data_IF_967449831917
#
_entry.id   IF_967449831917
#
_cell.length_a   1.000
_cell.length_b   1.000
_cell.length_c   1.000
_cell.angle_alpha   90.00
_cell.angle_beta   90.00
_cell.angle_gamma   90.00
#
_symmetry.space_group_name_H-M   'P 1'
#
loop_
_entity.id
_entity.type
_entity.pdbx_description
1 polymer ?
#
# COMPACT_ATOMS: atom_id res chain seq x y z
N UNK A 1 1.51 35.63 -19.84
CA UNK A 1 1.20 34.26 -20.89
C UNK A 1 0.05 33.96 -19.83
N UNK A 2 -0.68 33.63 -19.59
CA UNK A 2 -2.01 33.35 -18.64
C UNK A 2 -1.77 31.75 -17.94
N UNK A 3 -1.77 32.32 -16.47
CA UNK A 3 -1.61 30.41 -15.64
C UNK A 3 -3.16 30.66 -15.46
N UNK A 4 -3.77 29.44 -16.27
CA UNK A 4 -5.04 29.04 -16.16
C UNK A 4 -4.81 27.90 -14.87
N UNK A 5 -5.58 28.68 -13.44
CA UNK A 5 -5.64 27.98 -12.56
C UNK A 5 -6.84 27.61 -12.49
N UNK A 6 -6.56 25.89 -12.16
CA UNK A 6 -8.06 24.90 -12.85
C UNK A 6 -7.98 24.85 -11.05
N UNK A 7 -9.22 25.28 -10.65
CA UNK A 7 -9.99 25.35 -9.64
C UNK A 7 -10.39 24.22 -9.47
N UNK A 8 -10.09 23.05 -8.78
CA UNK A 8 -11.10 21.72 -9.24
C UNK A 8 -12.07 21.56 -8.03
N UNK A 9 -13.12 22.11 -8.31
CA UNK A 9 -14.12 22.70 -7.68
C UNK A 9 -14.82 21.22 -7.02
N UNK A 10 -14.43 21.10 -5.85
CA UNK A 10 -14.70 19.72 -5.47
C UNK A 10 -15.93 18.92 -5.40
N UNK A 11 -17.10 19.16 -6.23
CA UNK A 11 -18.18 18.80 -6.60
C UNK A 11 -18.22 17.31 -6.92
N UNK A 12 -18.91 16.60 -6.29
CA UNK A 12 -18.60 15.04 -6.40
C UNK A 12 -19.61 15.04 -7.59
N UNK A 13 -19.42 14.15 -8.46
CA UNK A 13 -20.01 13.94 -9.76
C UNK A 13 -21.14 13.59 -9.96
N UNK A 14 -21.99 13.01 -8.32
CA UNK A 14 -23.60 12.63 -8.69
C UNK A 14 -24.70 13.72 -8.51
N UNK A 15 -24.49 14.75 -8.94
CA UNK A 15 -25.29 15.39 -9.05
C UNK A 15 -26.68 15.07 -9.74
N UNK A 16 -26.53 14.65 -10.82
CA UNK A 16 -27.62 14.04 -11.35
C UNK A 16 -27.05 12.73 -11.33
N UNK A 17 -26.59 11.81 -11.02
CA UNK A 17 -26.86 10.22 -11.42
C UNK A 17 -27.71 9.17 -11.76
N UNK A 18 -27.83 8.32 -12.63
CA UNK A 18 -28.83 7.57 -13.50
C UNK A 18 -29.82 6.75 -12.24
N UNK A 19 -29.16 7.00 -10.70
CA UNK A 19 -29.68 6.43 -9.38
C UNK A 19 -30.93 7.41 -8.70
N UNK A 20 -30.91 8.58 -9.05
CA UNK A 20 -31.71 9.72 -8.88
C UNK A 20 -33.00 9.87 -10.00
N UNK A 21 -32.52 8.47 -11.18
CA UNK A 21 -33.68 8.76 -12.58
C UNK A 21 -34.34 7.59 -11.82
N UNK A 22 -33.87 6.61 -11.22
CA UNK A 22 -34.71 5.25 -10.77
C UNK A 22 -35.46 5.61 -9.66
N UNK A 23 -34.99 6.19 -8.55
CA UNK A 23 -36.04 7.23 -7.90
C UNK A 23 -37.32 7.71 -8.14
N UNK A 24 -36.74 8.37 -8.83
CA UNK A 24 -37.81 9.07 -9.54
C UNK A 24 -39.10 8.53 -10.41
N UNK A 25 -38.63 7.38 -11.00
CA UNK A 25 -39.77 6.48 -11.82
C UNK A 25 -40.16 5.39 -10.45
N UNK A 26 -39.84 5.23 -9.54
CA UNK A 26 -40.41 4.23 -8.25
C UNK A 26 -41.34 5.35 -7.38
N UNK A 27 -40.47 6.76 -7.30
CA UNK A 27 -41.69 7.30 -6.77
C UNK A 27 -43.09 8.11 -7.88
N UNK A 28 -42.52 7.92 -9.10
CA UNK A 28 -43.93 7.99 -9.77
C UNK A 28 -44.81 6.97 -10.20
N UNK A 29 -44.16 5.39 -9.76
CA UNK A 29 -45.07 4.16 -9.98
C UNK A 29 -45.98 4.45 -8.84
N UNK A 30 -45.87 4.68 -7.45
CA UNK A 30 -46.13 5.05 -6.48
C UNK A 30 -47.59 5.60 -6.30
N UNK A 31 -47.10 7.13 -6.77
CA UNK A 31 -48.05 8.25 -7.39
C UNK A 31 -49.23 7.67 -7.85
N UNK A 32 -48.53 6.99 -9.15
CA UNK A 32 -49.77 6.04 -10.24
C UNK A 32 -50.47 4.89 -9.67
N UNK A 33 -50.27 4.47 -8.76
CA UNK A 33 -51.21 3.15 -8.05
C UNK A 33 -52.17 3.96 -6.63
N UNK A 34 -51.09 4.73 -6.08
CA UNK A 34 -52.12 5.50 -5.03
C UNK A 34 -53.21 6.42 -5.84
N UNK A 35 -53.07 7.04 -6.87
CA UNK A 35 -54.26 7.82 -8.18
C UNK A 35 -55.38 6.39 -8.44
N UNK A 36 -54.40 5.69 -9.16
CA UNK A 36 -55.74 4.28 -9.10
C UNK A 36 -56.29 4.06 -7.92
N UNK A 37 -55.92 3.66 -7.05
CA UNK A 37 -56.98 3.47 -5.80
C UNK A 37 -57.52 4.25 -5.62
N UNK A 38 -57.08 5.79 -5.75
CA UNK A 38 -58.10 6.54 -5.38
C UNK A 38 -59.16 7.20 -6.34
N UNK A 39 -58.85 6.64 -7.76
CA UNK A 39 -60.41 6.34 -8.26
C UNK A 39 -61.31 4.87 -8.20
N UNK A 40 -60.48 4.28 -8.07
CA UNK A 40 -61.69 2.76 -8.38
C UNK A 40 -62.13 2.18 -6.74
N UNK A 41 -61.25 2.17 -5.83
CA UNK A 41 -61.13 1.72 -4.50
C UNK A 41 -62.78 1.49 -3.73
N UNK A 42 -63.99 2.47 -4.29
CA UNK A 42 -65.03 2.44 -3.72
C UNK A 42 -65.01 2.55 -1.97
N UNK A 43 -65.61 1.69 -1.18
CA UNK A 43 -65.89 1.77 0.12
C UNK A 43 -64.65 1.25 0.97
N UNK A 44 -63.27 0.58 -0.04
CA UNK A 44 -62.09 -0.54 0.90
C UNK A 44 -61.21 1.13 -0.11
N UNK A 45 -61.36 1.99 -0.17
CA UNK A 45 -59.93 2.72 -0.61
C UNK A 45 -59.37 3.13 0.66
N UNK A 46 -59.85 3.16 1.95
CA UNK A 46 -58.24 3.49 2.61
C UNK A 46 -57.80 1.92 2.91
N UNK A 47 -58.46 0.90 3.27
CA UNK A 47 -57.72 -0.31 3.18
C UNK A 47 -57.03 -0.70 1.98
N UNK A 48 -57.04 -0.27 0.93
CA UNK A 48 -56.07 -0.48 -0.39
C UNK A 48 -55.13 0.54 -0.03
N UNK A 49 -55.01 1.74 0.74
CA UNK A 49 -54.14 2.90 0.47
C UNK A 49 -53.37 2.48 1.68
N UNK A 50 -53.67 2.02 3.18
CA UNK A 50 -52.65 1.74 4.17
C UNK A 50 -51.77 0.79 3.22
N UNK A 51 -52.57 -0.70 2.55
CA UNK A 51 -51.80 -1.94 2.01
C UNK A 51 -50.80 -1.52 1.43
N UNK A 52 -50.99 -0.14 0.24
CA UNK A 52 -50.11 0.29 -0.35
C UNK A 52 -48.63 0.86 0.23
N UNK A 53 -49.16 1.67 1.01
CA UNK A 53 -48.39 2.61 1.95
C UNK A 53 -47.10 1.77 2.85
N UNK A 54 -48.18 0.08 3.63
CA UNK A 54 -47.08 -1.09 4.37
C UNK A 54 -46.27 -1.84 3.29
N UNK A 55 -46.92 -1.67 1.82
CA UNK A 55 -45.76 -2.41 0.63
C UNK A 55 -44.20 -1.46 0.26
N UNK A 56 -44.82 -0.04 0.71
CA UNK A 56 -44.06 1.13 0.07
C UNK A 56 -42.70 1.28 1.42
N UNK A 57 -43.44 1.17 2.42
CA UNK A 57 -42.61 1.21 3.61
C UNK A 57 -41.40 -0.43 3.88
N UNK A 58 -42.29 -1.30 3.65
CA UNK A 58 -41.40 -2.34 3.79
C UNK A 58 -40.20 -2.62 2.77
N UNK A 59 -40.82 -2.32 1.53
CA UNK A 59 -39.83 -2.08 0.07
C UNK A 59 -38.67 -1.00 0.74
N UNK A 60 -38.78 0.31 1.43
CA UNK A 60 -38.14 1.12 1.75
C UNK A 60 -37.02 0.89 2.89
N UNK A 61 -37.64 -0.21 3.97
CA UNK A 61 -36.97 -0.79 4.85
C UNK A 61 -36.00 -2.06 4.46
N UNK A 62 -36.02 -2.95 3.51
CA UNK A 62 -35.71 -3.83 2.69
C UNK A 62 -34.13 -3.01 1.83
N UNK A 63 -34.52 -1.62 1.07
CA UNK A 63 -33.65 -1.29 0.63
C UNK A 63 -32.52 -0.60 1.33
N UNK A 64 -33.19 -0.01 2.32
CA UNK A 64 -32.31 0.61 3.85
C UNK A 64 -31.02 -0.56 4.55
N UNK A 65 -31.82 -1.66 4.73
CA UNK A 65 -30.98 -2.88 5.39
C UNK A 65 -29.71 -3.73 4.41
N UNK A 66 -30.50 -3.02 2.80
CA UNK A 66 -28.99 -3.77 1.96
C UNK A 66 -27.96 -2.78 1.76
N UNK A 67 -28.53 -1.22 1.50
CA UNK A 67 -27.57 -0.24 2.04
C UNK A 67 -26.61 -0.10 3.24
N UNK A 68 -27.07 -0.59 4.23
CA UNK A 68 -26.19 -0.82 5.38
C UNK A 68 -25.25 -1.72 5.15
N UNK A 69 -26.26 -3.22 5.15
CA UNK A 69 -25.24 -3.84 4.45
C UNK A 69 -24.06 -3.82 3.87
N UNK A 70 -24.22 -3.65 2.68
CA UNK A 70 -23.01 -2.87 1.29
C UNK A 70 -22.05 -1.64 2.08
N UNK A 71 -22.52 -0.71 2.88
CA UNK A 71 -21.62 0.09 3.39
C UNK A 71 -20.93 -0.23 4.30
N UNK A 72 -21.34 -1.51 5.51
CA UNK A 72 -20.40 -1.59 6.41
C UNK A 72 -19.38 -3.03 5.10
N UNK A 73 -20.01 -3.61 4.71
CA UNK A 73 -19.20 -4.59 3.80
C UNK A 73 -17.81 -4.13 3.19
N UNK A 74 -18.37 -2.32 2.47
CA UNK A 74 -17.33 -1.30 2.45
C UNK A 74 -16.39 -0.67 3.03
N UNK A 75 -16.94 -0.61 4.38
CA UNK A 75 -16.23 -0.20 5.27
C UNK A 75 -14.94 -0.86 5.63
N UNK A 76 -15.58 -2.14 5.87
CA UNK A 76 -14.67 -3.62 6.09
C UNK A 76 -13.55 -3.89 5.25
N UNK A 77 -13.78 -3.70 3.97
CA UNK A 77 -13.18 -3.73 2.91
C UNK A 77 -11.82 -2.77 2.64
N UNK A 78 -12.20 -1.17 3.34
CA UNK A 78 -11.52 -0.32 3.27
C UNK A 78 -10.65 -0.68 4.10
N UNK A 79 -10.71 -0.62 5.38
CA UNK A 79 -9.79 -0.94 6.21
C UNK A 79 -8.97 -2.22 6.51
N UNK A 80 -9.53 -3.16 5.82
CA UNK A 80 -8.49 -4.04 5.46
C UNK A 80 -8.04 -3.64 4.42
N UNK A 81 -7.94 -3.23 3.34
CA UNK A 81 -6.87 -2.97 2.18
C UNK A 81 -5.82 -1.63 2.71
N UNK A 82 -6.18 -0.73 3.70
CA UNK A 82 -5.47 0.25 4.30
C UNK A 82 -4.85 -0.57 5.70
N UNK A 83 -5.08 -1.86 6.42
CA UNK A 83 -4.33 -2.18 6.93
C UNK A 83 -2.86 -3.28 6.18
N UNK A 84 -3.14 -3.79 4.80
CA UNK A 84 -2.26 -4.47 4.17
C UNK A 84 -1.49 -3.69 3.78
N UNK A 85 -1.97 -2.45 3.23
CA UNK A 85 -0.58 -1.17 2.81
C UNK A 85 0.01 -0.68 3.62
N UNK A 86 -0.22 -0.80 4.69
CA UNK A 86 0.40 -0.08 6.07
C UNK A 86 1.60 -1.11 6.78
N UNK A 87 0.66 -2.48 6.54
CA UNK A 87 1.61 -3.50 6.62
C UNK A 87 3.27 -3.63 6.29
N UNK A 88 2.91 -3.79 4.11
CA UNK A 88 3.71 -3.55 3.25
C UNK A 88 4.59 -2.39 3.54
N UNK A 89 4.41 -1.20 3.28
CA UNK A 89 5.08 0.13 3.97
C UNK A 89 5.58 0.11 4.72
N UNK A 90 5.33 -0.98 5.93
CA UNK A 90 5.83 -1.12 7.51
C UNK A 90 7.05 -1.70 7.35
N UNK A 91 7.03 -2.80 5.96
CA UNK A 91 8.28 -3.83 5.76
C UNK A 91 9.01 -3.48 4.83
N UNK A 92 8.57 -2.71 3.81
CA UNK A 92 9.82 -1.90 2.61
C UNK A 92 10.30 -1.10 3.97
N UNK A 93 9.89 -0.01 4.74
CA UNK A 93 10.92 0.77 5.32
C UNK A 93 12.00 0.40 6.41
N UNK A 94 11.54 -1.12 6.79
CA UNK A 94 12.59 -1.88 7.59
C UNK A 94 13.37 -2.25 6.76
N UNK A 95 13.05 -2.50 5.41
CA UNK A 95 14.07 -3.47 5.21
C UNK A 95 15.21 -2.20 4.32
N UNK A 96 14.73 -1.26 4.07
CA UNK A 96 15.64 0.40 3.15
C UNK A 96 16.16 0.45 4.96
N UNK A 97 15.67 0.49 6.13
CA UNK A 97 16.43 1.03 7.13
C UNK A 97 17.79 -0.08 7.22
N UNK A 98 17.34 -1.54 7.16
CA UNK A 98 18.78 -2.01 7.38
C UNK A 98 19.62 -1.63 5.97
N UNK A 99 19.26 -1.43 5.02
CA UNK A 99 20.28 -1.12 3.37
C UNK A 99 20.86 0.25 4.05
N UNK A 100 20.54 0.85 4.64
CA UNK A 100 21.15 2.13 4.87
C UNK A 100 22.06 2.21 5.90
N UNK A 101 21.66 0.78 7.13
CA UNK A 101 22.97 1.10 8.08
C UNK A 101 23.60 0.29 7.47
N UNK A 102 23.57 -0.65 6.78
CA UNK A 102 25.02 -1.39 6.01
C UNK A 102 25.40 -0.55 5.01
N UNK A 103 25.04 0.29 4.01
CA UNK A 103 25.78 1.14 3.35
C UNK A 103 26.91 2.15 4.36
N UNK A 104 26.22 2.62 5.58
CA UNK A 104 26.87 3.54 6.02
C UNK A 104 27.77 2.60 6.77
N UNK A 105 28.02 1.87 7.22
CA UNK A 105 28.91 0.92 7.63
C UNK A 105 30.44 0.59 6.97
N UNK A 106 29.65 0.37 5.55
CA UNK A 106 30.99 -0.01 4.21
C UNK A 106 31.53 1.45 3.87
N UNK A 107 30.79 2.56 3.90
CA UNK A 107 31.32 3.55 3.86
C UNK A 107 32.50 3.94 5.21
N UNK A 108 31.99 3.69 6.26
CA UNK A 108 32.65 4.34 7.28
C UNK A 108 34.09 3.51 7.00
N UNK A 109 34.00 2.14 6.76
CA UNK A 109 35.31 1.48 6.56
C UNK A 109 35.91 1.90 5.39
N UNK A 110 35.68 2.43 4.39
CA UNK A 110 36.10 2.99 3.23
C UNK A 110 36.66 4.37 3.84
N UNK A 111 36.26 5.09 4.22
CA UNK A 111 36.68 6.04 4.72
C UNK A 111 37.87 6.19 5.96
N UNK A 112 37.71 5.02 6.34
CA UNK A 112 39.18 4.55 7.88
C UNK A 112 39.79 3.82 7.02
N UNK A 113 39.78 2.77 5.72
CA UNK A 113 40.78 2.59 5.02
C UNK A 113 41.44 3.64 4.04
N UNK A 114 40.86 4.48 3.69
CA UNK A 114 40.96 5.85 3.23
C UNK A 114 42.46 6.80 4.05
N UNK A 115 41.94 6.97 5.43
CA UNK A 115 42.72 7.44 6.20
C UNK A 115 43.61 6.41 6.89
N UNK A 116 43.89 5.41 6.71
CA UNK A 116 44.91 4.40 6.92
C UNK A 116 46.10 4.76 5.97
N UNK A 117 45.76 4.98 4.38
CA UNK A 117 46.67 5.06 3.35
C UNK A 117 46.99 6.34 3.26
N UNK A 118 46.31 7.56 3.28
CA UNK A 118 46.64 8.76 3.57
C UNK A 118 47.89 8.82 4.76
N UNK A 119 47.41 8.52 5.97
CA UNK A 119 48.88 8.29 6.89
C UNK A 119 50.04 7.45 6.70
N UNK A 120 50.06 5.99 5.88
CA UNK A 120 51.19 5.36 4.99
C UNK A 120 51.74 6.92 4.72
N UNK A 121 51.00 7.33 3.68
CA UNK A 121 51.43 8.18 2.50
C UNK A 121 52.70 9.37 3.18
N UNK A 122 51.39 10.02 4.27
CA UNK A 122 51.99 11.42 5.16
C UNK A 122 53.85 9.88 5.82
N UNK A 123 53.60 9.47 6.56
CA UNK A 123 55.18 8.68 7.08
C UNK A 123 55.96 8.56 5.46
N UNK A 124 55.66 7.95 4.76
CA UNK A 124 56.56 7.99 3.62
C UNK A 124 57.12 9.30 3.25
N UNK A 125 56.42 10.31 3.03
CA UNK A 125 56.70 11.71 2.73
C UNK A 125 57.76 12.30 3.71
N UNK A 126 57.37 11.76 5.39
CA UNK A 126 58.31 12.51 6.29
C UNK A 126 59.45 11.38 6.07
N UNK A 127 59.98 10.32 6.31
CA UNK A 127 60.49 9.33 6.12
C UNK A 127 61.68 9.41 5.02
N UNK A 128 61.17 9.71 4.01
CA UNK A 128 61.89 9.50 2.12
C UNK A 128 61.76 11.08 2.33
N UNK A 129 62.79 11.69 2.17
CA UNK A 129 62.68 13.22 1.57
C UNK A 129 62.91 13.50 -0.11
N UNK A 130 62.58 12.47 -0.47
CA UNK A 130 62.04 12.40 -2.40
C UNK A 130 60.56 12.84 -2.76
N UNK A 131 61.02 13.80 -3.70
CA UNK A 131 59.51 14.15 -4.45
C UNK A 131 59.06 13.23 -5.02
N UNK A 132 57.83 13.43 -4.05
CA UNK A 132 56.29 12.39 -4.55
C UNK A 132 55.82 11.90 -6.33
N UNK A 133 56.41 12.74 -7.17
CA UNK A 133 56.29 12.65 -8.83
C UNK A 133 56.86 10.66 -9.27
N UNK A 134 57.16 10.06 -8.07
CA UNK A 134 56.99 8.96 -8.82
C UNK A 134 56.46 7.94 -8.34
N UNK A 135 55.52 8.38 -7.27
CA UNK A 135 54.59 7.29 -6.75
C UNK A 135 53.69 7.17 -8.47
N UNK A 136 54.00 5.26 -8.46
CA UNK A 136 52.97 5.28 -9.30
C UNK A 136 51.97 4.18 -9.15
N UNK A 137 50.67 4.53 -8.96
CA UNK A 137 49.60 3.30 -8.29
C UNK A 137 49.72 2.20 -9.32
N UNK A 138 49.89 1.60 -9.11
CA UNK A 138 49.88 0.28 -10.03
C UNK A 138 48.10 -0.56 -9.45
N UNK A 139 47.66 -0.69 -10.44
CA UNK A 139 46.13 -1.88 -10.33
C UNK A 139 46.52 -2.88 -10.02
N UNK A 140 46.32 -2.88 -8.55
CA UNK A 140 46.05 -4.07 -7.63
C UNK A 140 45.12 -5.62 -7.80
N UNK A 141 45.88 -6.40 -8.46
CA UNK A 141 45.12 -7.61 -9.07
C UNK A 141 44.68 -8.65 -7.73
N UNK A 142 44.21 -9.67 -8.08
CA UNK A 142 43.99 -10.37 -6.62
C UNK A 142 45.66 -11.41 -6.48
N UNK A 143 46.20 -11.97 -7.72
CA UNK A 143 47.41 -12.40 -7.21
C UNK A 143 48.34 -11.33 -6.18
N UNK A 144 48.09 -10.25 -6.02
CA UNK A 144 49.27 -9.30 -5.58
C UNK A 144 48.61 -9.42 -4.29
N UNK A 145 47.13 -9.54 -3.82
CA UNK A 145 46.67 -9.12 -2.37
C UNK A 145 46.77 -10.83 -2.29
N UNK A 146 46.79 -12.17 -3.04
CA UNK A 146 46.11 -13.33 -1.71
C UNK A 146 47.51 -14.27 -2.90
N UNK A 147 48.26 -13.74 -3.23
CA UNK A 147 49.37 -14.50 -4.22
C UNK A 147 49.36 -15.44 -5.15
N UNK A 148 50.03 -16.36 -5.32
CA UNK A 148 49.51 -17.10 -6.56
C UNK A 148 48.92 -18.47 -5.83
N UNK A 149 47.79 -18.13 -6.98
CA UNK A 149 46.53 -19.37 -6.36
C UNK A 149 47.26 -20.28 -6.56
N UNK A 150 48.45 -21.41 -5.79
CA UNK A 150 48.53 -22.34 -5.33
C UNK A 150 48.34 -22.78 -4.27
N UNK A 151 48.07 -21.73 -3.18
CA UNK A 151 48.30 -21.90 -1.86
C UNK A 151 46.58 -21.99 -1.19
N UNK A 152 45.98 -22.71 -1.57
CA UNK A 152 44.79 -23.02 -1.04
C UNK A 152 44.33 -24.22 -0.43
N UNK A 153 45.32 -25.00 0.11
CA UNK A 153 45.29 -26.18 1.22
C UNK A 153 45.86 -25.96 2.84
N UNK A 154 46.15 -25.31 3.40
CA UNK A 154 46.51 -25.03 4.92
C UNK A 154 45.41 -24.81 5.77
N UNK A 155 44.86 -26.22 6.48
CA UNK A 155 43.95 -26.22 7.28
C UNK A 155 44.11 -25.29 8.30
N UNK A 156 43.49 -24.61 8.61
CA UNK A 156 42.78 -23.93 10.06
C UNK A 156 41.75 -24.44 10.26
N UNK A 157 41.54 -24.53 11.37
CA UNK A 157 40.71 -25.31 12.51
C UNK A 157 38.98 -24.46 12.31
N UNK A 158 38.85 -23.43 11.85
CA UNK A 158 37.67 -22.48 11.49
C UNK A 158 36.35 -22.91 10.47
N UNK A 159 36.87 -23.82 9.39
CA UNK A 159 36.11 -24.44 8.78
C UNK A 159 34.92 -25.05 9.00
N UNK A 160 35.03 -25.80 10.07
CA UNK A 160 33.92 -26.62 10.72
C UNK A 160 32.04 -25.54 10.34
N UNK A 161 32.28 -24.37 10.98
CA UNK A 161 31.13 -24.01 11.46
C UNK A 161 30.60 -22.95 10.51
N UNK A 162 31.48 -22.75 9.30
CA UNK A 162 30.60 -22.08 8.09
C UNK A 162 30.21 -23.58 7.19
N UNK A 163 31.10 -24.64 6.97
CA UNK A 163 30.91 -25.42 6.20
C UNK A 163 29.40 -26.76 6.86
N UNK A 164 29.20 -26.12 8.28
CA UNK A 164 27.96 -26.73 8.88
C UNK A 164 26.57 -25.59 8.56
N UNK A 165 26.60 -24.72 8.33
CA UNK A 165 25.51 -23.55 8.14
C UNK A 165 25.19 -23.60 6.83
N UNK A 166 26.91 -23.54 5.85
CA UNK A 166 26.19 -24.12 4.11
C UNK A 166 25.55 -25.30 3.78
N UNK A 167 25.71 -26.49 4.28
CA UNK A 167 24.87 -27.51 5.04
C UNK A 167 23.71 -27.76 5.03
N UNK A 168 23.28 -27.21 6.29
CA UNK A 168 21.52 -26.71 6.72
C UNK A 168 21.06 -25.82 5.76
N UNK A 169 21.78 -24.83 5.29
CA UNK A 169 21.22 -24.08 4.39
C UNK A 169 20.95 -24.61 2.93
N UNK A 170 21.72 -25.99 2.48
CA UNK A 170 21.76 -26.49 1.25
C UNK A 170 20.54 -27.68 2.08
N UNK A 171 19.95 -28.24 2.82
CA UNK A 171 19.08 -28.80 3.50
C UNK A 171 17.87 -28.41 3.40
N UNK A 172 17.30 -26.80 3.67
CA UNK A 172 16.93 -26.02 3.58
C UNK A 172 16.02 -25.44 2.47
N UNK A 173 17.20 -25.53 1.65
CA UNK A 173 16.69 -24.93 0.23
C UNK A 173 16.08 -26.43 -0.57
N UNK A 174 16.68 -27.61 -0.54
CA UNK A 174 16.56 -28.62 -1.22
C UNK A 174 14.55 -29.35 -0.15
N UNK A 175 14.45 -28.75 0.92
CA UNK A 175 13.02 -29.09 1.33
C UNK A 175 12.36 -27.91 1.08
N UNK A 176 12.96 -26.80 0.57
CA UNK A 176 11.80 -26.07 -0.36
C UNK A 176 11.42 -26.18 -1.17
N UNK A 177 12.12 -25.99 -2.13
CA UNK A 177 12.10 -27.35 -3.44
C UNK A 177 11.05 -28.38 -3.34
N UNK A 178 11.09 -28.94 -2.36
CA UNK A 178 9.83 -30.04 -2.80
C UNK A 178 8.72 -29.77 -2.25
N UNK A 179 8.72 -28.99 -1.32
CA UNK A 179 7.32 -28.22 -0.45
C UNK A 179 6.60 -27.35 -2.20
N UNK A 180 7.47 -26.74 -2.33
CA UNK A 180 6.76 -26.23 -3.63
C UNK A 180 6.87 -26.71 -5.35
N UNK A 181 7.32 -28.12 -5.17
CA UNK A 181 7.23 -28.82 -5.99
C UNK A 181 5.15 -29.52 -5.67
N UNK A 182 5.23 -30.01 -4.48
CA UNK A 182 3.92 -30.42 -4.10
C UNK A 182 2.82 -29.28 -3.99
N UNK A 183 3.32 -28.30 -3.59
CA UNK A 183 1.99 -27.09 -3.85
C UNK A 183 1.71 -26.81 -4.93
N UNK A 184 2.83 -26.53 -6.10
CA UNK A 184 2.40 -26.53 -7.73
C UNK A 184 1.81 -27.49 -8.16
N UNK A 185 1.59 -29.26 -7.75
CA UNK A 185 0.92 -29.86 -7.83
C UNK A 185 -0.87 -30.15 -7.55
N UNK A 186 -0.50 -29.62 -5.96
CA UNK A 186 -1.99 -29.07 -5.49
C UNK A 186 -2.63 -27.98 -6.41
N UNK A 187 -1.93 -26.82 -6.33
CA UNK A 187 -2.68 -26.23 -7.39
C UNK A 187 -3.27 -26.25 -8.34
N UNK A 188 -2.57 -27.44 -9.29
CA UNK A 188 -2.67 -27.97 -10.49
C UNK A 188 -4.22 -28.69 -10.73
N UNK A 189 -4.16 -29.53 -9.38
CA UNK A 189 -5.65 -30.60 -8.96
C UNK A 189 -6.22 -29.69 -8.47
N UNK A 190 -6.20 -28.47 -7.72
CA UNK A 190 -7.63 -27.50 -8.24
C UNK A 190 -7.71 -26.81 -8.77
N UNK A 191 -7.26 -26.15 -9.54
CA UNK A 191 -7.66 -25.41 -11.26
C UNK A 191 -8.44 -26.20 -11.98
N UNK A 192 -8.17 -27.70 -11.64
CA UNK A 192 -8.82 -28.86 -12.42
C UNK A 192 -10.16 -28.31 -11.79
N UNK A 193 -10.37 -28.65 -10.72
CA UNK A 193 -11.68 -28.88 -9.93
C UNK A 193 -12.49 -27.55 -10.00
N UNK A 194 -12.01 -26.37 -9.99
CA UNK A 194 -12.27 -25.31 -10.34
C UNK A 194 -12.98 -25.28 -11.87
N UNK A 195 -12.46 -26.35 -12.60
CA UNK A 195 -12.44 -25.94 -14.49
C UNK A 195 -13.61 -26.77 -14.59
N UNK A 196 -14.52 -28.01 -13.76
CA UNK A 196 -15.17 -28.65 -13.56
C UNK A 196 -16.20 -27.98 -12.64
N UNK A 197 -16.19 -26.64 -11.85
CA UNK A 197 -17.61 -26.42 -11.02
C UNK A 197 -17.70 -25.44 -12.29
N UNK A 198 -17.15 -24.83 -12.91
CA UNK A 198 -17.38 -23.58 -13.67
C UNK A 198 -18.29 -24.37 -14.49
N UNK A 199 -17.79 -25.80 -15.79
CA UNK A 199 -18.54 -26.23 -16.52
C UNK A 199 -19.91 -26.69 -16.15
N UNK A 200 -19.50 -27.37 -14.90
CA UNK A 200 -21.14 -27.84 -13.84
C UNK A 200 -22.46 -26.65 -13.64
N UNK A 201 -21.57 -25.13 -13.51
CA UNK A 201 -22.68 -23.88 -13.25
C UNK A 201 -22.93 -23.77 -14.67
N UNK A 202 -22.21 -23.64 -15.67
CA UNK A 202 -22.53 -23.31 -17.13
C UNK A 202 -23.74 -24.74 -17.73
N UNK A 203 -23.69 -25.50 -17.81
CA UNK A 203 -24.38 -26.75 -17.30
C UNK A 203 -25.49 -26.44 -17.37
N UNK A 204 -26.08 -26.38 -15.99
CA UNK A 204 -26.91 -25.95 -14.82
C UNK A 204 -28.08 -24.23 -15.28
N UNK A 205 -26.95 -23.58 -15.78
CA UNK A 205 -27.56 -22.16 -16.37
C UNK A 205 -28.11 -22.28 -17.50
N UNK A 206 -27.68 -23.72 -18.24
CA UNK A 206 -28.31 -24.11 -19.78
C UNK A 206 -29.87 -24.22 -19.61
N UNK A 207 -29.79 -25.44 -18.75
CA UNK A 207 -30.95 -26.09 -18.01
C UNK A 207 -32.08 -25.26 -17.60
N UNK A 208 -31.77 -24.32 -16.38
CA UNK A 208 -32.63 -23.00 -15.97
C UNK A 208 -33.15 -21.94 -16.91
N UNK A 209 -32.53 -22.18 -18.13
CA UNK A 209 -32.48 -21.57 -19.43
C UNK A 209 -33.58 -21.89 -20.20
N UNK A 210 -32.96 -23.43 -20.37
CA UNK A 210 -34.56 -24.01 -21.09
C UNK A 210 -35.27 -24.49 -20.92
N UNK A 211 -35.79 -24.87 -19.34
CA UNK A 211 -36.42 -24.66 -18.40
C UNK A 211 -37.68 -23.39 -18.59
N UNK A 212 -37.08 -22.42 -18.97
CA UNK A 212 -37.61 -20.86 -18.71
C UNK A 212 -38.80 -20.82 -20.20
N UNK A 213 -38.57 -21.86 -21.10
CA UNK A 213 -39.23 -22.05 -22.16
C UNK A 213 -40.09 -23.17 -22.39
N UNK A 214 -40.41 -23.75 -20.90
CA UNK A 214 -41.18 -24.85 -20.51
C UNK A 214 -42.90 -24.90 -20.06
N UNK A 215 -43.67 -23.15 -20.61
CA UNK A 215 -45.01 -23.44 -19.88
C UNK A 215 -45.70 -24.65 -20.21
N UNK A 216 -46.08 -25.53 -18.93
CA UNK A 216 -47.38 -26.41 -19.67
C UNK A 216 -48.42 -26.11 -20.38
N UNK A 217 -48.81 -26.72 -21.70
CA UNK A 217 -49.20 -26.68 -23.05
C UNK A 217 -50.86 -27.16 -22.54
N UNK A 218 -51.53 -25.77 -22.22
CA UNK A 218 -52.92 -26.04 -21.73
C UNK A 218 -53.58 -25.48 -23.36
N UNK A 219 -53.65 -26.82 -24.70
CA UNK A 219 -54.74 -26.72 -25.89
C UNK A 219 -55.42 -24.87 -26.11
N UNK A 220 -54.91 -24.65 -27.20
CA UNK A 220 -56.07 -24.64 -27.42
C UNK A 220 -55.41 -24.04 -29.29
N UNK A 221 -56.43 -24.77 -30.23
CA UNK A 221 -56.62 -24.82 -31.10
C UNK A 221 -56.40 -23.41 -31.95
N UNK A 222 -56.52 -22.89 -33.41
CA UNK A 222 -56.43 -21.86 -34.22
C UNK A 222 -55.89 -21.07 -33.87
N UNK A 223 -54.85 -20.72 -35.44
CA UNK A 223 -54.22 -19.84 -36.01
C UNK A 223 -52.96 -20.14 -36.80
N UNK A 224 -53.68 -20.38 -38.33
CA UNK A 224 -53.06 -20.74 -39.34
C UNK A 224 -52.81 -18.97 -39.85
N UNK A 225 -51.81 -18.29 -40.29
CA UNK A 225 -51.44 -17.24 -41.25
C UNK A 225 -50.48 -16.97 -41.41
N UNK A 226 -50.32 -16.98 -42.95
CA UNK A 226 -49.38 -16.69 -43.80
C UNK A 226 -48.62 -15.69 -43.31
N UNK A 227 -47.23 -15.68 -43.95
CA UNK A 227 -46.76 -15.45 -45.13
C UNK A 227 -45.50 -15.97 -45.47
N UNK A 228 -45.83 -16.46 -46.93
CA UNK A 228 -44.70 -16.92 -47.95
C UNK A 228 -44.06 -15.45 -48.66
N UNK A 229 -42.46 -15.35 -49.06
CA UNK A 229 -42.29 -14.71 -50.13
C UNK A 229 -40.71 -14.79 -50.33
N UNK A 230 -40.31 -16.34 -51.22
CA UNK A 230 -39.93 -16.05 -52.60
C UNK A 230 -38.65 -15.32 -52.80
N UNK A 231 -38.04 -15.41 -53.46
CA UNK A 231 -37.48 -16.25 -55.05
C UNK A 231 -35.59 -16.19 -54.86
N UNK A 232 -35.67 -17.58 -55.24
CA UNK A 232 -34.52 -17.98 -55.94
C UNK A 232 -34.26 -17.50 -57.91
N UNK A 233 -32.53 -17.68 -57.65
CA UNK A 233 -32.84 -17.94 -59.03
C UNK A 233 -31.03 -18.39 -59.72
N UNK A 234 -30.84 -19.44 -60.31
CA UNK A 234 -29.80 -19.91 -60.87
C UNK A 234 -29.33 -18.63 -62.44
N UNK A 235 -27.64 -19.17 -62.46
CA UNK A 235 -27.43 -18.45 -63.63
C UNK A 235 -25.72 -19.92 -64.10
N UNK A 236 -26.42 -20.60 -64.91
CA UNK A 236 -25.07 -21.39 -65.14
C UNK A 236 -24.25 -20.82 -66.31
N UNK A 237 -22.87 -21.01 -66.78
CA UNK A 237 -22.34 -20.98 -67.84
C UNK A 237 -20.99 -20.08 -68.05
N UNK A 238 -19.98 -20.56 -67.96
CA UNK A 238 -18.76 -19.79 -69.07
C UNK A 238 -17.15 -20.12 -68.29
N UNK A 239 -17.21 -21.54 -69.04
CA UNK A 239 -15.99 -21.78 -68.68
C UNK A 239 -14.96 -21.45 -69.82
N UNK A 240 -13.91 -20.90 -69.30
CA UNK A 240 -12.54 -20.02 -69.72
C UNK A 240 -11.98 -20.32 -68.52
N UNK A 241 -10.83 -21.37 -69.49
CA UNK A 241 -9.40 -21.75 -68.79
C UNK A 241 -8.54 -20.43 -68.40
N UNK A 242 -8.18 -20.22 -67.45
CA UNK A 242 -6.87 -19.30 -66.72
C UNK A 242 -5.58 -20.01 -67.26
N UNK A 243 -4.85 -19.27 -67.84
CA UNK A 243 -3.66 -19.66 -68.96
C UNK A 243 -2.98 -19.10 -67.18
N UNK A 244 -1.66 -19.99 -66.81
CA UNK A 244 -0.86 -20.01 -65.53
C UNK A 244 -0.01 -19.01 -65.79
N UNK A 245 0.22 -18.13 -65.34
CA UNK A 245 0.64 -17.00 -64.98
C UNK A 245 1.63 -17.33 -63.50
N UNK A 246 2.63 -18.26 -63.46
CA UNK A 246 3.55 -18.78 -62.07
C UNK A 246 4.51 -17.20 -62.37
N UNK A 247 4.34 -16.29 -60.80
CA UNK A 247 5.71 -15.84 -60.70
C UNK A 247 5.14 -14.99 -59.60
N UNK A 248 4.32 -14.12 -60.00
CA UNK A 248 3.92 -12.03 -59.13
C UNK A 248 3.22 -12.73 -58.00
N UNK A 249 2.50 -13.42 -57.67
CA UNK A 249 1.49 -13.66 -56.38
C UNK A 249 2.19 -13.32 -55.11
N UNK A 250 3.51 -14.33 -54.98
CA UNK A 250 4.13 -14.63 -53.76
C UNK A 250 5.17 -13.58 -53.31
N UNK A 251 5.25 -12.47 -54.39
CA UNK A 251 6.35 -11.42 -53.60
C UNK A 251 5.58 -10.06 -52.87
N UNK A 252 3.87 -9.71 -53.88
CA UNK A 252 3.06 -9.06 -53.61
C UNK A 252 2.42 -9.52 -51.91
N UNK A 253 2.12 -10.86 -52.02
CA UNK A 253 1.30 -11.41 -50.47
C UNK A 253 2.63 -10.82 -49.44
N UNK A 254 4.16 -10.94 -49.65
CA UNK A 254 5.14 -11.29 -48.80
C UNK A 254 5.24 -9.32 -48.28
N UNK A 255 5.22 -8.79 -49.39
CA UNK A 255 5.01 -7.33 -48.99
C UNK A 255 4.01 -6.60 -47.85
N UNK A 256 2.56 -7.21 -48.64
CA UNK A 256 1.53 -7.00 -47.86
C UNK A 256 1.35 -7.63 -46.46
N UNK A 257 2.34 -8.54 -45.85
CA UNK A 257 2.77 -9.18 -44.54
C UNK A 257 3.07 -8.28 -43.88
N UNK A 258 4.61 -7.89 -44.64
CA UNK A 258 5.56 -6.51 -44.23
C UNK A 258 4.84 -5.71 -43.65
N UNK A 259 4.27 -4.94 -44.69
CA UNK A 259 3.36 -3.98 -44.23
C UNK A 259 2.54 -3.89 -43.00
N UNK A 260 1.74 -5.20 -42.77
CA UNK A 260 0.78 -5.33 -41.64
C UNK A 260 1.58 -5.91 -40.33
N UNK A 261 2.83 -6.36 -40.33
CA UNK A 261 3.63 -6.63 -39.38
C UNK A 261 4.54 -5.28 -38.77
N UNK A 262 4.45 -4.06 -39.91
CA UNK A 262 5.19 -2.86 -39.56
C UNK A 262 3.82 -1.91 -38.79
N UNK A 263 2.81 -1.87 -39.33
CA UNK A 263 1.18 -1.62 -38.71
C UNK A 263 1.14 -1.78 -37.17
N UNK A 264 1.27 -3.52 -37.21
CA UNK A 264 1.21 -3.85 -35.95
C UNK A 264 1.91 -3.40 -34.64
N UNK A 265 3.43 -3.44 -35.13
CA UNK A 265 4.42 -2.63 -34.78
C UNK A 265 4.74 -1.56 -34.19
N UNK A 266 3.58 -0.81 -34.92
CA UNK A 266 3.38 0.73 -34.62
C UNK A 266 2.73 1.22 -33.62
N UNK A 267 1.37 0.07 -33.61
CA UNK A 267 0.61 0.20 -32.90
C UNK A 267 0.44 0.05 -31.75
N UNK A 268 1.60 -1.47 -30.98
CA UNK A 268 2.77 -1.66 -30.40
C UNK A 268 2.97 -1.03 -29.35
N UNK A 269 3.75 0.34 -30.08
CA UNK A 269 4.81 1.42 -29.84
C UNK A 269 3.84 2.44 -29.52
N UNK A 270 3.14 2.92 -29.99
CA UNK A 270 1.50 3.71 -29.34
C UNK A 270 1.10 3.61 -28.38
N UNK A 271 0.70 2.48 -27.88
CA UNK A 271 0.14 1.89 -26.89
C UNK A 271 0.85 1.74 -25.72
N UNK A 272 2.69 1.31 -25.64
CA UNK A 272 3.44 1.74 -24.99
C UNK A 272 3.83 3.01 -24.62
N UNK A 273 4.02 4.03 -25.40
CA UNK A 273 4.00 5.50 -25.26
C UNK A 273 2.43 6.14 -24.06
N UNK A 274 1.65 5.21 -24.75
CA UNK A 274 0.49 6.11 -23.55
C UNK A 274 0.80 5.32 -22.09
N UNK A 275 0.96 4.03 -21.72
CA UNK A 275 1.67 3.67 -20.79
C UNK A 275 2.38 4.51 -19.91
N UNK A 276 3.77 4.72 -20.55
CA UNK A 276 4.63 6.08 -20.21
C UNK A 276 4.16 6.95 -19.79
N UNK A 277 3.36 7.48 -20.55
CA UNK A 277 2.91 8.94 -20.32
C UNK A 277 1.71 8.78 -18.60
N UNK A 278 0.95 7.71 -18.81
CA UNK A 278 0.07 7.30 -17.69
C UNK A 278 0.87 7.39 -16.86
N UNK A 279 1.95 6.51 -16.43
CA UNK A 279 2.99 6.05 -15.37
C UNK A 279 4.17 6.95 -14.65
N UNK A 280 4.13 8.02 -15.71
CA UNK A 280 4.68 9.40 -15.79
C UNK A 280 3.73 10.30 -15.07
N UNK A 281 3.29 10.53 -14.80
CA UNK A 281 2.00 11.45 -14.13
C UNK A 281 1.52 10.66 -13.04
N UNK A 282 1.25 9.25 -13.24
CA UNK A 282 1.38 8.39 -11.49
C UNK A 282 2.55 8.60 -10.69
N UNK A 283 3.57 8.72 -10.86
CA UNK A 283 4.87 9.13 -10.58
C UNK A 283 4.50 10.61 -10.12
N UNK A 284 4.48 11.08 -11.09
CA UNK A 284 4.09 12.91 -10.50
C UNK A 284 3.16 13.04 -9.29
N UNK A 285 1.91 12.50 -9.18
CA UNK A 285 0.97 11.91 -8.57
C UNK A 285 2.03 11.56 -6.93
N UNK A 286 1.96 11.07 -7.34
CA UNK A 286 3.08 10.19 -5.79
C UNK A 286 4.03 11.06 -5.59
N UNK A 287 4.66 11.63 -6.10
CA UNK A 287 5.88 12.71 -5.79
C UNK A 287 5.24 14.30 -4.89
N UNK A 288 3.72 14.42 -5.25
CA UNK A 288 3.01 15.49 -4.73
C UNK A 288 2.38 14.78 -3.59
N UNK A 289 2.14 14.06 -3.37
CA UNK A 289 1.55 12.99 -2.13
C UNK A 289 3.18 12.69 -0.92
N UNK A 290 3.91 12.56 -1.43
CA UNK A 290 5.29 12.30 -0.49
C UNK A 290 5.85 13.80 -0.03
N UNK A 291 5.71 15.45 -1.20
CA UNK A 291 5.94 16.37 -0.29
C UNK A 291 4.87 16.77 0.61
N UNK A 292 3.62 16.68 0.34
CA UNK A 292 2.22 17.07 1.20
C UNK A 292 2.65 16.08 2.55
N UNK A 293 3.06 15.07 2.44
CA UNK A 293 3.13 13.90 3.88
C UNK A 293 4.74 14.11 4.74
N UNK A 294 5.83 15.05 3.82
CA UNK A 294 6.79 15.45 4.26
C UNK A 294 6.57 16.59 5.21
N UNK A 295 5.42 17.94 4.67
CA UNK A 295 5.38 19.15 5.43
C UNK A 295 4.52 18.91 6.50
N UNK A 296 3.70 17.67 6.55
CA UNK A 296 2.64 17.16 7.83
C UNK A 296 3.43 16.35 8.88
N UNK A 297 4.88 15.79 8.54
CA UNK A 297 5.82 15.51 9.49
C UNK A 297 6.44 16.71 9.90
N UNK A 298 6.51 17.77 9.39
CA UNK A 298 7.49 18.83 9.54
C UNK A 298 6.75 19.65 10.75
N UNK A 299 5.25 20.13 10.16
CA UNK A 299 4.24 20.79 10.90
C UNK A 299 4.43 19.62 12.33
N UNK A 300 4.26 18.47 12.35
CA UNK A 300 3.90 17.89 13.83
C UNK A 300 4.65 17.46 14.56
N UNK A 301 5.81 18.19 14.08
CA UNK A 301 7.15 17.60 14.71
C UNK A 301 7.10 19.32 15.88
N UNK A 302 7.31 20.10 14.88
CA UNK A 302 7.07 21.50 15.38
C UNK A 302 5.94 21.71 16.63
N UNK A 303 4.55 21.12 16.37
CA UNK A 303 3.71 21.00 17.18
C UNK A 303 4.31 20.27 18.75
N UNK A 304 5.06 19.02 18.62
CA UNK A 304 5.39 19.09 19.43
C UNK A 304 6.51 19.14 20.20
N UNK A 305 7.19 19.59 19.75
CA UNK A 305 8.65 20.65 20.27
C UNK A 305 7.51 21.89 21.03
N UNK A 306 6.72 22.36 20.63
CA UNK A 306 6.07 23.09 21.19
C UNK A 306 5.74 22.77 22.92
N UNK A 307 4.91 21.21 22.69
CA UNK A 307 4.12 21.05 23.42
C UNK A 307 5.10 20.39 24.52
N UNK A 308 6.66 19.85 24.66
CA UNK A 308 7.77 19.75 25.13
C UNK A 308 8.41 21.04 25.89
N UNK A 309 8.02 22.27 25.44
CA UNK A 309 8.89 23.78 26.09
C UNK A 309 7.57 24.01 27.15
N UNK A 310 6.68 23.82 26.71
CA UNK A 310 5.20 23.94 27.66
C UNK A 310 5.38 23.47 28.88
N UNK A 311 5.84 21.92 28.54
CA UNK A 311 6.16 20.70 29.69
C UNK A 311 6.72 20.82 30.21
N UNK A 312 8.57 21.50 29.45
CA UNK A 312 9.26 21.77 30.65
C UNK A 312 9.32 23.51 31.53
N UNK A 313 8.81 23.95 30.62
CA UNK A 313 8.02 25.10 31.58
C UNK A 313 7.14 24.99 32.62
N UNK A 314 6.24 24.56 32.64
CA UNK A 314 5.18 23.86 33.60
C UNK A 314 5.88 23.47 34.40
N UNK A 315 7.08 21.78 34.34
CA UNK A 315 7.74 21.64 35.73
C UNK A 315 9.05 22.47 36.44
N UNK A 316 9.43 23.47 35.46
CA UNK A 316 10.03 24.07 36.16
C UNK A 316 9.44 25.43 37.13
N UNK A 317 8.14 25.77 37.00
CA UNK A 317 7.16 26.43 37.34
C UNK A 317 7.23 25.39 38.65
N UNK A 318 6.05 24.37 38.41
CA UNK A 318 6.25 23.34 39.68
C UNK A 318 7.43 22.81 40.70
N UNK A 319 8.91 23.37 40.41
CA UNK A 319 9.84 22.81 40.93
C UNK A 319 9.64 24.07 42.18
N UNK A 320 9.65 25.54 41.16
CA UNK A 320 10.24 26.66 42.09
C UNK A 320 8.77 26.76 43.06
N UNK A 321 7.33 26.52 42.66
CA UNK A 321 6.19 26.47 43.48
C UNK A 321 6.64 25.27 44.92
N UNK A 322 7.38 24.44 44.52
CA UNK A 322 8.27 23.37 45.79
C UNK A 322 9.00 23.84 46.63
N UNK A 323 10.03 24.63 45.94
CA UNK A 323 11.22 25.13 46.73
C UNK A 323 10.64 26.31 47.90
N UNK A 324 9.41 27.47 47.08
CA UNK A 324 8.63 28.40 48.08
C UNK A 324 7.96 27.43 49.48
N UNK A 325 6.98 26.68 48.97
CA UNK A 325 6.73 26.07 50.05
C UNK A 325 8.10 25.19 51.04
N UNK A 326 8.54 25.16 51.11
CA UNK A 326 9.80 24.08 51.69
C UNK A 326 10.76 25.15 52.50
N UNK A 327 10.87 26.29 52.02
CA UNK A 327 11.10 27.39 52.60
C UNK A 327 10.06 27.70 53.42
N UNK A 328 8.57 28.08 53.25
CA UNK A 328 7.62 28.44 54.29
C UNK A 328 7.78 27.29 55.33
N UNK A 329 7.73 26.21 55.23
CA UNK A 329 7.66 25.47 56.14
C UNK A 329 9.11 25.21 57.28
N UNK A 330 9.97 25.99 56.85
CA UNK A 330 11.19 25.64 57.45
C UNK A 330 11.26 27.48 58.34
N UNK A 331 10.72 28.10 57.90
CA UNK A 331 10.48 29.08 58.66
C UNK A 331 9.40 29.11 59.97
N UNK A 332 8.22 28.28 59.34
CA UNK A 332 7.08 28.21 60.77
C UNK A 332 8.13 27.27 61.57
N UNK A 333 9.04 26.19 61.02
CA UNK A 333 9.13 25.16 62.19
C UNK A 333 10.42 26.35 63.45
N UNK A 334 11.06 27.55 62.75
CA UNK A 334 12.45 28.44 63.54
C UNK A 334 11.54 29.02 64.31
N UNK A 335 10.33 29.56 63.98
CA UNK A 335 9.29 30.47 64.67
C UNK A 335 8.85 29.14 66.06
N UNK A 336 8.49 28.11 65.66
CA UNK A 336 7.68 27.03 67.03
C UNK A 336 9.00 26.92 67.98
N UNK A 337 10.45 26.69 67.26
CA UNK A 337 11.35 26.44 68.36
C UNK A 337 11.88 27.48 69.41
N UNK A 338 11.26 28.43 69.08
CA UNK A 338 12.29 29.97 70.30
C UNK A 338 10.85 30.20 70.78
N UNK A 339 10.15 29.69 71.30
CA UNK A 339 8.94 29.12 72.20
C UNK A 339 8.98 27.83 72.81
N UNK A 340 8.95 28.09 74.15
CA UNK A 340 8.84 26.89 75.12
C UNK A 340 9.18 25.13 74.61
N UNK A 341 10.33 24.54 75.11
CA UNK A 341 10.06 24.08 76.95
C UNK A 341 9.32 23.41 77.49
N UNK A 342 9.05 22.54 77.90
CA UNK A 342 8.07 21.26 78.42
C UNK A 342 6.78 21.37 78.20
N UNK A 343 6.80 20.01 77.80
CA UNK A 343 5.23 19.17 77.91
C UNK A 343 5.04 17.81 77.04
N UNK A 344 5.28 16.87 77.26
CA UNK A 344 5.23 15.67 76.75
C UNK A 344 3.54 15.25 76.67
N UNK A 345 3.48 14.06 75.56
CA UNK A 345 2.77 13.20 75.67
C UNK A 345 1.75 12.80 74.16
N UNK A 346 2.49 12.15 73.63
CA UNK A 346 1.69 11.04 72.61
C UNK A 346 0.27 10.96 72.33
N UNK A 347 0.09 10.61 70.73
CA UNK A 347 -0.15 9.52 69.92
C UNK A 347 -0.88 10.35 68.41
N UNK A 348 -0.90 9.43 67.39
CA UNK A 348 -0.44 8.18 67.06
C UNK A 348 -0.47 8.10 65.32
N UNK A 349 0.74 7.23 64.99
CA UNK A 349 0.23 6.45 63.60
C UNK A 349 -0.19 7.41 62.38
N UNK A 350 0.72 7.63 61.27
CA UNK A 350 1.00 7.19 60.03
C UNK A 350 1.79 6.64 59.41
N UNK A 351 2.35 5.43 59.53
CA UNK A 351 3.13 4.95 58.67
C UNK A 351 3.45 5.43 56.75
N UNK A 352 4.36 6.33 56.92
CA UNK A 352 4.97 6.91 55.80
C UNK A 352 5.52 5.57 54.96
N UNK A 353 5.05 4.89 54.15
CA UNK A 353 6.01 3.92 53.23
C UNK A 353 6.44 4.46 52.32
N UNK A 354 7.91 4.28 52.65
CA UNK A 354 8.98 4.58 51.51
C UNK A 354 8.36 4.07 50.21
N UNK A 355 7.69 4.65 49.70
CA UNK A 355 8.21 4.44 48.23
C UNK A 355 9.47 4.87 47.46
N UNK A 356 9.87 3.69 47.16
CA UNK A 356 11.15 3.37 46.55
C UNK A 356 11.24 4.56 45.14
N UNK A 357 11.90 5.69 45.24
CA UNK A 357 12.41 6.24 44.10
C UNK A 357 12.52 5.36 42.93
N UNK A 358 10.65 5.98 42.13
CA UNK A 358 11.12 5.32 41.05
C UNK A 358 11.54 6.05 40.15
N UNK A 359 12.93 6.21 40.39
CA UNK A 359 14.25 6.23 39.26
C UNK A 359 13.44 5.77 37.29
N UNK A 360 12.58 6.10 36.67
CA UNK A 360 12.08 6.01 35.63
C UNK A 360 13.13 6.69 34.68
N UNK A 361 14.40 5.47 34.39
CA UNK A 361 15.13 5.52 33.59
C UNK A 361 14.49 6.24 32.11
N UNK A 362 15.01 7.17 31.51
CA UNK A 362 14.58 8.20 30.88
C UNK A 362 14.58 7.35 29.18
N UNK A 363 15.55 6.40 29.28
CA UNK A 363 15.80 5.40 28.29
C UNK A 363 14.24 5.21 27.61
N UNK A 364 13.23 5.63 27.62
CA UNK A 364 12.19 5.21 26.80
C UNK A 364 11.62 5.95 26.36
N UNK A 365 11.51 7.21 25.91
CA UNK A 365 11.17 8.76 25.05
C UNK A 365 11.95 9.08 24.34
N UNK A 366 13.23 8.41 23.88
CA UNK A 366 13.87 9.10 22.71
C UNK A 366 14.31 8.21 21.94
N UNK A 367 13.12 7.14 21.22
CA UNK A 367 13.05 6.03 20.37
C UNK A 367 12.93 6.99 18.58
N UNK A 368 12.36 8.01 18.82
CA UNK A 368 12.22 8.87 17.47
C UNK A 368 13.18 9.95 17.43
N UNK A 369 14.38 10.12 17.52
CA UNK A 369 14.91 10.70 17.17
C UNK A 369 15.60 11.14 15.26
N UNK A 370 15.12 11.42 14.71
CA UNK A 370 15.10 11.31 13.30
C UNK A 370 16.58 11.65 13.59
N UNK A 371 17.44 11.47 13.28
CA UNK A 371 19.02 12.32 13.04
C UNK A 371 18.94 13.07 11.39
N UNK A 372 18.74 14.47 11.76
CA UNK A 372 18.48 15.25 10.94
C UNK A 372 20.34 15.56 10.29
N UNK A 373 20.63 14.94 8.81
CA UNK A 373 21.64 14.88 8.38
C UNK A 373 22.78 16.46 8.15
N UNK A 374 22.65 17.24 9.11
CA UNK A 374 23.44 18.53 9.05
C UNK A 374 24.39 18.81 10.12
N UNK A 375 25.69 18.25 9.67
CA UNK A 375 27.17 18.12 10.47
C UNK A 375 27.35 19.40 10.25
N UNK A 376 27.64 20.49 11.48
CA UNK A 376 27.58 21.99 11.60
C UNK A 376 28.09 21.99 12.98
N UNK A 377 29.46 21.80 13.59
CA UNK A 377 29.63 22.06 14.72
C UNK A 377 30.77 23.62 14.38
N UNK A 378 29.92 24.34 15.00
CA UNK A 378 30.28 25.94 15.40
C UNK A 378 31.05 25.63 17.03
N UNK A 379 32.05 25.44 17.21
CA UNK A 379 32.94 25.48 18.67
C UNK A 379 32.99 27.10 18.46
N UNK A 380 32.09 27.77 19.47
CA UNK A 380 32.65 28.74 20.69
C UNK A 380 33.70 28.04 21.75
N UNK A 381 34.92 27.92 21.58
CA UNK A 381 36.08 28.48 22.68
C UNK A 381 35.58 29.55 23.40
N UNK A 382 35.47 29.30 24.67
CA UNK A 382 35.87 30.40 25.94
C UNK A 382 36.95 30.05 26.70
N UNK A 383 38.23 31.05 26.43
CA UNK A 383 38.95 31.05 27.78
C UNK A 383 39.04 32.60 27.79
#
# INVERSE_FOLDING_TARGET
>A
MESTVIESDGRCACEVGPSLAVLNDVHKAYEEKMDLINRTAGSQKLQKQVQLLQSWVGDLVAQNTLLARTVEELEIELTSRVLSERRKFSEMVSELRVEVTSLRRRLARKDSDLRGLLEVLRRLREFDYRALDSIHFNEVTQSDIFGPVTCFFQKDKSKNVICDEVSELKIKIDSLQRDNLNKEREIRKLSKEVQQYEQTINSLRNDISMSKYHTPDVSRKDAAVTVEICCSANKECGDIEPVKEGGARDEQVQYQERIQHMESSGQNVRALREVNVSLSEEVQALHRVCAALDEQCRVSALRAQFKDEIIREMRRQLKWAKAKLKESDQKSNTEATSSQSYGSVRRSNGRERDLPDLDMNPDWICQNRIYDGSGDVVSYGRD
#
